data_IF_346926712463
#
_entry.id   IF_346926712463
#
_cell.length_a   1.000
_cell.length_b   1.000
_cell.length_c   1.000
_cell.angle_alpha   90.00
_cell.angle_beta   90.00
_cell.angle_gamma   90.00
#
_symmetry.space_group_name_H-M   'P 1'
#
loop_
_entity.id
_entity.type
_entity.pdbx_description
1 polymer ?
#
# COMPACT_ATOMS: atom_id res chain seq x y z
N UNK A 1 -5.51 -12.21 -8.63
CA UNK A 1 -4.18 -12.48 -9.65
C UNK A 1 -2.87 -11.70 -9.01
N UNK A 2 -1.68 -11.56 -9.25
CA UNK A 2 -0.82 -11.10 -7.71
C UNK A 2 -0.70 -9.84 -8.32
N UNK A 3 -0.79 -8.62 -7.02
CA UNK A 3 -0.64 -7.25 -7.53
C UNK A 3 0.12 -6.73 -7.82
N UNK A 4 1.44 -6.99 -8.73
CA UNK A 4 2.72 -6.56 -9.67
C UNK A 4 1.85 -6.99 -11.14
N UNK A 5 0.91 -7.98 -11.48
CA UNK A 5 0.19 -7.76 -12.42
C UNK A 5 -0.90 -6.35 -13.03
N UNK A 6 -1.22 -6.01 -11.92
CA UNK A 6 -2.14 -4.62 -12.30
C UNK A 6 -0.99 -3.17 -12.29
N UNK A 7 0.14 -2.84 -12.46
CA UNK A 7 0.80 -2.20 -12.13
C UNK A 7 0.58 -1.79 -13.00
N UNK A 8 0.82 0.11 -13.32
CA UNK A 8 0.82 0.05 -15.14
C UNK A 8 2.00 -0.15 -15.44
N UNK A 9 2.52 -0.41 -17.14
CA UNK A 9 3.64 -0.38 -17.52
C UNK A 9 4.55 0.81 -17.45
N UNK A 10 3.79 2.04 -17.43
CA UNK A 10 4.54 3.40 -17.18
C UNK A 10 5.26 3.45 -15.82
N UNK A 11 4.69 2.54 -14.94
CA UNK A 11 5.12 2.65 -13.37
C UNK A 11 6.78 3.32 -13.33
N UNK A 12 6.90 4.02 -11.93
CA UNK A 12 8.65 4.35 -12.12
C UNK A 12 9.10 2.82 -11.81
N UNK A 13 10.77 2.87 -12.25
CA UNK A 13 11.64 2.13 -12.28
C UNK A 13 11.50 1.71 -10.77
N UNK A 14 11.63 0.36 -10.08
CA UNK A 14 12.01 -0.56 -9.31
C UNK A 14 13.85 0.38 -8.20
N UNK A 15 13.54 0.01 -7.13
CA UNK A 15 14.50 0.39 -6.19
C UNK A 15 15.13 -0.50 -6.18
N UNK A 16 17.06 -0.16 -6.06
CA UNK A 16 17.86 -1.33 -6.41
C UNK A 16 17.70 -1.98 -4.88
N UNK A 17 18.48 -3.22 -4.67
CA UNK A 17 18.66 -3.71 -2.95
C UNK A 17 19.03 -3.13 -1.96
N UNK A 18 20.22 -2.14 -2.55
CA UNK A 18 20.93 -0.70 -1.32
C UNK A 18 19.84 0.13 -0.88
N UNK A 19 18.97 0.18 -2.01
CA UNK A 19 18.11 1.99 -1.74
C UNK A 19 16.98 1.56 -1.11
N UNK A 20 16.28 0.51 -1.08
CA UNK A 20 15.68 -0.34 -0.27
C UNK A 20 16.01 -0.81 1.33
N UNK A 21 17.75 -1.16 1.27
CA UNK A 21 18.20 -1.13 2.51
C UNK A 21 18.46 -0.18 3.20
N UNK A 22 18.94 0.66 2.48
CA UNK A 22 18.82 2.22 3.46
C UNK A 22 17.66 3.08 3.89
N UNK A 23 16.50 2.77 2.67
CA UNK A 23 15.18 3.19 2.95
C UNK A 23 14.70 2.31 4.62
N UNK A 24 14.53 0.87 4.87
CA UNK A 24 14.33 0.48 5.62
C UNK A 24 15.26 0.72 7.63
N UNK A 25 16.48 1.01 7.06
CA UNK A 25 17.25 1.45 7.92
C UNK A 25 16.63 3.26 8.40
N UNK A 26 16.82 3.96 7.55
CA UNK A 26 15.95 5.53 7.55
C UNK A 26 14.73 5.50 8.66
N UNK A 27 13.68 4.50 8.24
CA UNK A 27 12.43 4.43 8.21
C UNK A 27 12.30 3.63 9.09
N UNK A 28 13.24 2.79 10.36
CA UNK A 28 13.15 1.85 11.08
C UNK A 28 12.30 0.84 10.92
N UNK A 29 11.84 0.25 9.88
CA UNK A 29 10.88 -0.49 9.46
C UNK A 29 11.90 -1.77 8.60
N UNK A 30 11.29 -2.83 8.54
CA UNK A 30 11.82 -4.17 7.67
C UNK A 30 10.33 -4.69 7.26
N UNK A 31 10.57 -4.21 5.54
CA UNK A 31 10.17 -5.06 4.50
C UNK A 31 10.05 -6.36 4.56
N UNK A 32 8.53 -7.36 4.73
CA UNK A 32 8.61 -8.73 4.02
C UNK A 32 9.04 -8.89 2.84
N UNK A 33 9.97 -10.11 2.60
CA UNK A 33 10.18 -10.27 1.32
C UNK A 33 9.53 -9.97 -0.06
N UNK A 34 7.97 -10.16 0.25
CA UNK A 34 6.95 -10.05 -0.81
C UNK A 34 7.09 -8.67 -1.29
N UNK A 35 6.91 -7.59 0.09
CA UNK A 35 7.34 -6.13 -0.45
C UNK A 35 8.20 -5.52 -1.28
N UNK A 36 9.34 -6.15 -0.61
CA UNK A 36 10.75 -5.80 -0.99
C UNK A 36 10.83 -6.27 -2.36
N UNK A 37 10.02 -7.05 -2.94
CA UNK A 37 10.73 -7.45 -4.38
C UNK A 37 9.73 -6.55 -5.43
N UNK A 38 8.30 -6.10 -5.09
CA UNK A 38 7.56 -5.31 -5.49
C UNK A 38 8.21 -4.45 -6.15
N UNK A 39 9.00 -3.39 -4.29
CA UNK A 39 9.97 -2.49 -4.62
C UNK A 39 10.60 -2.48 -5.25
N UNK A 40 11.36 -3.77 -5.67
CA UNK A 40 12.39 -3.90 -6.35
C UNK A 40 12.36 -3.94 -8.30
N UNK A 41 11.32 -4.18 -8.41
CA UNK A 41 10.35 -4.16 -9.80
C UNK A 41 9.13 -2.66 -10.02
N UNK A 42 8.97 -1.69 -9.17
CA UNK A 42 8.12 -0.66 -8.70
C UNK A 42 8.13 0.23 -7.91
N UNK A 43 8.71 1.27 -7.99
CA UNK A 43 8.46 2.55 -6.73
C UNK A 43 7.62 2.65 -6.66
N UNK A 44 6.21 2.31 -6.63
CA UNK A 44 4.95 3.13 -6.89
C UNK A 44 4.33 2.97 -8.33
N UNK A 45 3.20 3.38 -8.11
CA UNK A 45 2.60 3.20 -9.37
C UNK A 45 0.90 3.31 -9.24
N UNK A 46 0.16 3.74 -10.24
CA UNK A 46 -1.43 3.20 -10.57
C UNK A 46 -1.25 1.74 -10.34
N UNK A 47 -2.73 1.11 -10.01
CA UNK A 47 -3.17 -0.10 -10.55
C UNK A 47 -3.89 -0.27 -11.62
N UNK A 48 -4.55 -0.55 -12.61
CA UNK A 48 -5.35 -0.91 -13.60
C UNK A 48 -6.39 -0.93 -12.81
N UNK A 49 -7.52 -0.67 -12.89
CA UNK A 49 -9.16 -1.01 -12.46
C UNK A 49 -9.04 -2.08 -11.32
N UNK A 50 -8.83 -2.32 -10.01
CA UNK A 50 -8.76 -3.98 -9.56
C UNK A 50 -9.21 -3.15 -7.86
N UNK A 51 -9.86 -4.22 -7.62
CA UNK A 51 -10.86 -4.47 -5.78
C UNK A 51 -10.12 -5.64 -5.28
N UNK A 52 -10.93 -5.77 -4.19
CA UNK A 52 -10.43 -6.36 -3.53
C UNK A 52 -12.13 -6.82 -2.66
N UNK A 53 -11.75 -8.68 -3.05
CA UNK A 53 -13.00 -9.16 -2.62
C UNK A 53 -13.99 -8.99 -3.66
N UNK A 54 -13.56 -8.63 -4.79
CA UNK A 54 -14.68 -8.71 -6.14
C UNK A 54 -15.80 -7.56 -6.21
N UNK A 55 -15.48 -6.51 -5.37
CA UNK A 55 -16.08 -4.89 -5.97
C UNK A 55 -16.42 -3.87 -5.05
N UNK A 56 -16.27 -4.37 -3.59
CA UNK A 56 -16.08 -3.86 -2.25
C UNK A 56 -15.35 -2.95 -1.86
N UNK A 57 -13.75 -3.11 -2.50
CA UNK A 57 -12.91 -2.16 -1.95
C UNK A 57 -11.89 -1.80 -3.03
N UNK A 58 -11.86 -0.65 -3.28
CA UNK A 58 -11.03 -0.46 -4.87
C UNK A 58 -9.68 -0.37 -4.16
N UNK A 59 -8.59 -0.63 -5.12
CA UNK A 59 -7.24 -0.93 -5.03
C UNK A 59 -6.32 0.09 -5.88
N UNK A 60 -6.24 1.19 -5.44
CA UNK A 60 -6.10 2.16 -7.29
C UNK A 60 -4.24 2.83 -7.05
N UNK A 61 -3.61 3.10 -6.01
CA UNK A 61 -2.25 3.15 -6.29
C UNK A 61 -1.06 2.30 -5.12
N UNK A 62 -0.06 1.66 -5.36
CA UNK A 62 1.20 1.60 -4.57
C UNK A 62 1.62 2.90 -4.52
N UNK A 63 2.08 2.56 -2.89
CA UNK A 63 2.97 4.33 -2.98
C UNK A 63 4.29 3.79 -2.97
N UNK A 64 5.04 5.03 -3.56
CA UNK A 64 6.85 4.87 -3.79
C UNK A 64 7.17 4.73 -2.13
N UNK A 65 8.08 4.58 -2.15
CA UNK A 65 9.18 3.60 -0.77
C UNK A 65 9.35 4.96 -0.43
N UNK A 66 9.94 5.84 -1.14
CA UNK A 66 10.60 7.09 -0.93
C UNK A 66 10.21 8.67 -2.60
N UNK A 67 10.82 9.38 -2.60
CA UNK A 67 9.88 10.36 -3.53
C UNK A 67 11.37 11.37 -4.31
N UNK A 68 12.35 10.69 -3.73
CA UNK A 68 13.87 11.31 -4.58
C UNK A 68 14.26 11.22 -5.78
N UNK A 69 13.11 11.82 -6.65
CA UNK A 69 13.85 11.96 -8.02
C UNK A 69 12.92 10.55 -8.98
N UNK A 70 12.68 9.56 -8.49
CA UNK A 70 12.08 8.15 -8.83
C UNK A 70 10.19 7.95 -8.81
N UNK A 71 9.70 8.53 -9.09
CA UNK A 71 8.79 8.04 -8.87
C UNK A 71 7.51 8.96 -10.09
N UNK A 72 6.59 7.87 -10.51
CA UNK A 72 5.86 8.10 -11.45
C UNK A 72 4.56 9.09 -10.64
N UNK A 73 3.95 8.94 -9.51
CA UNK A 73 2.95 10.17 -8.73
C UNK A 73 2.87 11.42 -9.59
N UNK A 74 2.59 11.75 -10.48
CA UNK A 74 2.74 13.44 -11.30
C UNK A 74 1.86 14.50 -10.79
N UNK A 75 2.46 15.66 -10.23
CA UNK A 75 1.54 16.63 -10.27
C UNK A 75 0.02 16.52 -9.76
N UNK A 76 0.82 16.49 -8.34
CA UNK A 76 -0.32 16.68 -6.95
C UNK A 76 -0.61 15.72 -6.25
N UNK A 77 0.37 15.97 -5.17
CA UNK A 77 0.25 15.37 -3.64
C UNK A 77 1.35 13.60 -3.62
N UNK A 78 2.98 14.06 -3.63
CA UNK A 78 3.93 13.17 -3.60
C UNK A 78 3.27 12.43 -1.70
N UNK A 79 2.24 11.55 -2.14
CA UNK A 79 2.19 10.58 -0.79
C UNK A 79 3.42 9.36 -1.10
N UNK A 80 4.08 9.22 0.00
CA UNK A 80 5.28 8.18 0.22
C UNK A 80 4.89 7.26 1.50
N UNK A 81 5.47 6.14 1.54
CA UNK A 81 5.49 5.71 2.59
C UNK A 81 6.22 6.29 3.66
N UNK A 82 7.78 6.41 3.36
CA UNK A 82 7.88 7.83 3.96
C UNK A 82 7.49 8.86 4.95
N UNK A 83 6.73 9.43 3.74
CA UNK A 83 5.98 10.32 4.03
C UNK A 83 4.61 10.13 5.39
N UNK A 84 4.24 9.24 4.96
CA UNK A 84 3.47 8.33 5.40
C UNK A 84 3.34 8.20 7.03
N UNK A 85 4.56 7.58 7.29
CA UNK A 85 5.56 7.17 8.68
C UNK A 85 5.75 8.46 9.75
N UNK A 86 6.05 9.53 8.90
CA UNK A 86 6.62 10.58 9.25
C UNK A 86 5.66 11.26 10.37
N UNK A 87 4.41 11.01 9.18
CA UNK A 87 2.76 11.79 9.93
C UNK A 87 2.52 10.82 10.98
N UNK A 88 2.38 9.33 10.83
CA UNK A 88 2.15 8.23 11.79
C UNK A 88 3.11 8.55 13.21
N UNK A 89 4.44 8.70 13.12
CA UNK A 89 4.79 9.10 14.13
C UNK A 89 4.58 10.51 14.83
N UNK A 90 4.29 11.69 14.04
CA UNK A 90 4.08 12.78 14.68
C UNK A 90 2.79 12.89 15.51
N UNK A 91 1.58 12.27 14.99
CA UNK A 91 0.40 11.96 15.45
C UNK A 91 -0.38 10.84 16.39
N UNK A 92 0.64 10.17 16.14
CA UNK A 92 0.33 8.52 16.87
C UNK A 92 -0.68 7.64 16.81
N UNK A 93 -1.72 8.03 15.54
CA UNK A 93 -2.76 7.82 15.56
C UNK A 93 -2.93 5.95 14.84
N UNK A 94 -1.98 5.81 14.37
CA UNK A 94 -1.53 4.31 13.63
C UNK A 94 -0.32 4.39 14.63
N UNK A 95 -0.11 2.75 15.17
CA UNK A 95 1.01 2.42 15.35
C UNK A 95 2.18 2.55 14.43
N UNK A 96 3.26 2.77 14.78
CA UNK A 96 4.64 2.68 13.71
C UNK A 96 4.95 0.85 13.15
N UNK A 97 4.13 -0.01 13.96
CA UNK A 97 4.35 -1.39 13.39
C UNK A 97 3.28 -1.79 12.06
N UNK A 98 2.39 -0.50 11.74
CA UNK A 98 1.74 -0.67 10.26
C UNK A 98 2.08 0.32 9.10
N UNK A 99 3.01 -1.04 7.99
CA UNK A 99 3.32 0.56 7.44
C UNK A 99 2.38 0.22 5.72
N UNK A 100 2.25 1.56 5.75
CA UNK A 100 1.54 2.07 4.72
C UNK A 100 1.87 1.72 3.35
N UNK A 101 0.82 1.29 2.74
CA UNK A 101 1.68 0.25 1.20
C UNK A 101 0.57 0.80 -0.13
N UNK A 102 -0.37 0.61 0.01
CA UNK A 102 -1.40 1.09 -1.21
C UNK A 102 -2.44 2.03 -0.51
N UNK A 103 -3.44 2.47 -1.65
CA UNK A 103 -4.54 2.93 -1.21
C UNK A 103 -5.85 3.01 -2.16
N UNK A 104 -6.95 3.43 -1.88
CA UNK A 104 -7.85 3.71 -2.84
C UNK A 104 -8.39 4.78 -3.80
N UNK A 105 -7.27 5.65 -3.55
CA UNK A 105 -7.49 7.22 -4.19
C UNK A 105 -8.46 7.82 -3.60
N UNK A 106 -9.71 7.69 -2.38
CA UNK A 106 -10.26 8.36 -1.91
C UNK A 106 -9.97 8.66 -0.21
N UNK A 107 -8.45 8.15 0.00
CA UNK A 107 -7.81 8.36 1.02
C UNK A 107 -7.73 6.96 1.93
N UNK A 108 -7.89 6.47 2.16
CA UNK A 108 -8.40 5.12 2.85
C UNK A 108 -7.24 4.40 1.85
N UNK A 109 -6.34 3.65 3.26
CA UNK A 109 -5.03 3.36 3.10
C UNK A 109 -5.62 1.76 3.72
N UNK A 110 -4.33 0.69 2.41
CA UNK A 110 -3.68 -0.69 3.02
C UNK A 110 -2.65 -0.93 3.68
N UNK A 111 -2.70 -1.30 5.00
CA UNK A 111 -1.14 -1.23 5.99
C UNK A 111 -1.23 -2.48 6.13
N UNK A 112 0.09 -2.91 5.85
CA UNK A 112 0.66 -4.10 6.27
C UNK A 112 1.31 -4.29 7.54
N UNK A 113 0.99 -5.14 8.65
CA UNK A 113 1.40 -5.37 9.95
C UNK A 113 2.69 -5.95 10.09
N UNK A 114 3.76 -5.30 10.69
CA UNK A 114 5.12 -6.19 10.96
C UNK A 114 5.12 -6.86 12.23
N UNK A 115 3.64 -6.76 12.72
CA UNK A 115 3.80 -7.74 14.27
C UNK A 115 3.05 -9.08 13.65
N UNK A 116 1.88 -9.40 13.26
CA UNK A 116 1.37 -10.70 12.50
C UNK A 116 1.69 -11.26 11.00
N UNK A 117 2.03 -9.82 9.91
CA UNK A 117 2.24 -9.95 9.03
C UNK A 117 1.10 -10.00 8.54
N UNK A 118 -0.79 -9.24 9.05
CA UNK A 118 -1.90 -8.91 8.42
C UNK A 118 -1.52 -7.87 7.50
N UNK A 119 -2.69 -8.09 6.52
CA UNK A 119 -3.39 -6.56 5.81
C UNK A 119 -4.29 -5.88 6.20
N UNK A 120 -3.96 -4.57 6.89
CA UNK A 120 -5.79 -4.24 7.26
C UNK A 120 -6.31 -2.64 6.14
N UNK A 121 -7.16 -2.47 5.96
CA UNK A 121 -8.08 -1.54 5.30
C UNK A 121 -8.24 -0.51 6.48
N UNK A 122 -7.58 0.72 6.76
CA UNK A 122 -7.79 1.61 7.90
C UNK A 122 -8.69 2.70 6.43
N UNK A 123 -9.85 3.13 6.94
CA UNK A 123 -10.91 3.92 6.26
C UNK A 123 -10.35 5.59 7.24
N UNK A 124 -9.95 6.46 6.44
CA UNK A 124 -9.55 8.07 6.92
C UNK A 124 -10.73 8.60 7.53
N UNK A 125 -12.32 8.10 7.58
CA UNK A 125 -13.49 8.85 7.89
C UNK A 125 -13.62 8.03 9.33
N UNK A 126 -12.99 6.91 9.20
CA UNK A 126 -13.46 5.69 10.85
C UNK A 126 -12.31 4.92 11.09
N UNK A 127 -11.47 6.36 11.76
CA UNK A 127 -9.73 5.95 12.43
C UNK A 127 -10.18 5.49 14.23
N UNK A 128 -11.59 5.94 14.64
CA UNK A 128 -12.06 5.45 15.98
C UNK A 128 -12.64 3.98 15.90
N UNK A 129 -12.83 3.65 14.92
CA UNK A 129 -13.01 2.14 14.72
C UNK A 129 -11.33 1.22 14.53
N UNK A 130 -10.36 1.59 13.91
CA UNK A 130 -9.14 0.74 14.02
C UNK A 130 -8.87 1.38 15.89
N UNK A 131 -8.96 2.58 15.94
CA UNK A 131 -8.34 2.79 17.27
C UNK A 131 -8.93 1.67 18.60
N UNK A 132 -10.80 1.72 18.39
CA UNK A 132 -11.17 0.61 19.52
C UNK A 132 -11.00 -0.88 18.95
N UNK A 133 -10.93 -1.48 18.11
CA UNK A 133 -10.62 -2.70 17.48
C UNK A 133 -9.98 -2.84 16.09
N UNK A 134 -8.42 -3.17 16.09
CA UNK A 134 -7.81 -3.01 14.84
C UNK A 134 -8.71 -4.92 14.22
N UNK A 135 -9.02 -5.58 14.78
CA UNK A 135 -8.94 -6.73 14.13
C UNK A 135 -10.36 -6.40 13.20
N UNK A 136 -11.45 -5.14 13.56
CA UNK A 136 -12.46 -5.42 12.35
C UNK A 136 -11.52 -4.77 11.27
N UNK A 137 -10.66 -4.14 11.00
CA UNK A 137 -10.23 -3.20 10.02
C UNK A 137 -9.31 -4.25 9.37
N UNK A 138 -8.82 -5.45 9.88
CA UNK A 138 -8.33 -6.60 8.98
C UNK A 138 -9.43 -7.27 7.71
N UNK A 139 -8.50 -7.07 6.41
CA UNK A 139 -8.86 -7.42 5.47
C UNK A 139 -8.27 -9.16 4.94
N UNK A 140 -6.94 -9.10 5.15
CA UNK A 140 -6.37 -10.49 5.07
C UNK A 140 -4.79 -10.96 5.94
N UNK A 141 -4.90 -12.18 5.89
CA UNK A 141 -4.17 -12.72 7.10
C UNK A 141 -2.39 -12.88 6.66
N UNK A 142 -2.76 -12.21 5.35
CA UNK A 142 -1.21 -12.43 4.62
C UNK A 142 -1.34 -11.86 3.40
N UNK A 143 -0.28 -11.05 3.03
CA UNK A 143 0.53 -10.69 1.51
C UNK A 143 0.32 -11.53 0.63
N UNK A 144 0.13 -12.90 1.24
CA UNK A 144 0.04 -13.56 0.12
C UNK A 144 -1.99 -14.14 -0.09
N UNK A 145 -2.35 -14.07 1.09
CA UNK A 145 -4.09 -14.09 1.41
C UNK A 145 -4.88 -12.49 0.33
N UNK A 146 -3.76 -11.73 0.74
CA UNK A 146 -4.32 -10.18 -0.25
C UNK A 146 -4.17 -10.54 -1.45
N UNK A 147 -3.32 -11.09 -2.11
CA UNK A 147 -2.82 -11.15 -3.54
C UNK A 147 -4.15 -11.82 -4.25
N UNK A 148 -4.35 -12.92 -3.25
CA UNK A 148 -5.70 -13.93 -3.76
C UNK A 148 -6.75 -13.36 -4.13
N UNK A 149 -7.23 -11.78 -3.05
CA UNK A 149 -8.23 -11.59 -3.24
C UNK A 149 -8.73 -10.16 -4.34
N UNK A 150 -7.46 -10.29 -5.07
CA UNK A 150 -7.26 -8.60 -6.15
C UNK A 150 -7.76 -9.50 -7.27
N UNK A 151 -9.02 -8.74 -7.87
CA UNK A 151 -9.88 -9.39 -9.12
C UNK A 151 -9.65 -7.87 -9.80
N UNK A 152 -9.44 -7.93 -10.93
CA UNK A 152 -9.65 -7.01 -12.24
C UNK A 152 -11.29 -6.49 -11.83
N UNK A 153 -11.45 -5.31 -11.97
CA UNK A 153 -12.82 -4.22 -12.01
C UNK A 153 -13.37 -5.09 -12.85
N UNK A 154 -14.34 -5.69 -13.71
CA UNK A 154 -15.15 -5.76 -14.77
C UNK A 154 -16.09 -4.32 -14.74
N UNK A 155 -16.43 -3.38 -15.11
CA UNK A 155 -17.48 -2.57 -15.66
C UNK A 155 -18.38 -3.23 -16.17
N UNK A 156 -19.42 -4.07 -15.94
CA UNK A 156 -20.44 -5.00 -16.60
C UNK A 156 -21.30 -3.66 -17.44
N UNK A 157 -20.74 -2.76 -17.92
CA UNK A 157 -21.20 -2.03 -18.87
C UNK A 157 -21.70 -2.77 -20.10
N UNK A 158 -23.30 -3.59 -19.84
CA UNK A 158 -24.30 -4.33 -20.60
C UNK A 158 -25.49 -3.39 -20.46
N UNK A 159 -25.51 -2.44 -21.16
CA UNK A 159 -26.63 -1.52 -21.68
C UNK A 159 -26.53 -1.67 -23.33
#
# INVERSE_FOLDING_TARGET
MPLHEFLDPEAAAGLTPEEIADAEQRLGIRLPEKLRQLYLQHNGSYLRSCVIDGEEMPLCSLYPLYTEGKTPLGENNDLSVALLLEWQERDGFIPMQYVPFCDDDAGDIYYYSMENGAVYYIMHEFFDEFESDPESCRVADSLEAFDAMITAYEDDDSD
#
